data_IF_125891459409
#
_entry.id   IF_125891459409
#
_cell.length_a   1.000
_cell.length_b   1.000
_cell.length_c   1.000
_cell.angle_alpha   90.00
_cell.angle_beta   90.00
_cell.angle_gamma   90.00
#
_symmetry.space_group_name_H-M   'P 1'
#
loop_
_entity.id
_entity.type
_entity.pdbx_description
1 polymer ?
#
# COMPACT_ATOMS: atom_id res chain seq x y z
N UNK A 1 -0.64 -1.14 19.53
CA UNK A 1 -0.67 -1.42 18.44
C UNK A 1 0.99 -1.57 17.83
N UNK A 2 1.98 -0.84 18.57
CA UNK A 2 3.31 -1.44 17.90
C UNK A 2 3.80 -2.46 18.19
N UNK A 3 3.28 -3.74 19.34
CA UNK A 3 3.74 -4.77 18.99
C UNK A 3 3.34 -5.55 17.77
N UNK A 4 1.56 -5.56 16.88
CA UNK A 4 1.24 -5.89 15.92
C UNK A 4 2.69 -5.37 14.57
N UNK A 5 2.94 -4.15 14.77
CA UNK A 5 3.70 -3.40 13.26
C UNK A 5 4.80 -4.02 13.63
N UNK A 6 5.95 -4.76 14.69
CA UNK A 6 7.06 -5.82 15.23
C UNK A 6 6.81 -7.14 14.66
N UNK A 7 5.41 -7.72 14.54
CA UNK A 7 5.36 -8.82 14.06
C UNK A 7 4.92 -8.86 12.49
N UNK A 8 4.77 -7.67 11.84
CA UNK A 8 4.61 -7.02 10.53
C UNK A 8 5.89 -7.20 9.66
N UNK A 9 7.01 -6.52 10.50
CA UNK A 9 8.13 -6.19 10.07
C UNK A 9 8.85 -7.30 10.08
N UNK A 10 8.67 -8.49 11.27
CA UNK A 10 9.29 -9.50 11.47
C UNK A 10 8.80 -10.62 9.94
N UNK A 11 7.89 -10.42 9.56
CA UNK A 11 6.97 -11.74 8.61
C UNK A 11 8.18 -10.47 7.06
N UNK A 12 7.84 -9.21 7.30
CA UNK A 12 8.47 -8.95 6.18
C UNK A 12 9.97 -8.63 5.98
N UNK A 13 10.75 -8.87 6.80
CA UNK A 13 12.20 -8.92 6.88
C UNK A 13 12.34 -10.91 6.41
N UNK A 14 11.44 -11.68 6.98
CA UNK A 14 11.78 -13.18 6.78
C UNK A 14 11.26 -13.56 5.33
N UNK A 15 10.28 -12.93 4.86
CA UNK A 15 9.87 -12.85 3.06
C UNK A 15 10.66 -12.50 2.49
N UNK A 16 11.68 -11.40 2.86
CA UNK A 16 12.49 -10.56 2.24
C UNK A 16 13.68 -11.82 1.47
N UNK A 17 14.34 -12.75 2.65
CA UNK A 17 15.62 -13.74 2.09
C UNK A 17 14.62 -14.57 1.06
N UNK A 18 13.46 -14.62 1.05
CA UNK A 18 13.13 -15.82 -0.13
C UNK A 18 13.14 -14.68 -1.44
N UNK A 19 12.57 -13.72 -1.51
CA UNK A 19 12.65 -12.46 -2.36
C UNK A 19 13.84 -11.99 -2.94
N UNK A 20 15.04 -12.11 -2.05
CA UNK A 20 16.30 -11.95 -2.50
C UNK A 20 16.80 -13.19 -3.33
N UNK A 21 16.87 -14.30 -2.65
CA UNK A 21 16.99 -15.76 -3.58
C UNK A 21 16.51 -15.63 -4.81
N UNK A 22 15.24 -15.17 -4.86
CA UNK A 22 14.57 -15.15 -6.18
C UNK A 22 15.10 -14.36 -7.25
N UNK A 23 14.82 -13.10 -6.55
CA UNK A 23 15.44 -11.76 -7.13
C UNK A 23 17.05 -11.72 -8.11
N UNK A 24 17.83 -12.33 -7.15
CA UNK A 24 19.45 -12.70 -7.38
C UNK A 24 19.30 -14.30 -8.26
N UNK A 25 18.70 -15.03 -8.74
CA UNK A 25 18.65 -16.12 -9.49
C UNK A 25 19.24 -15.75 -10.56
N UNK A 26 19.76 -16.22 -11.40
CA UNK A 26 19.66 -16.32 -13.14
C UNK A 26 18.94 -16.70 -13.97
N UNK A 27 18.30 -17.84 -13.41
CA UNK A 27 17.17 -18.49 -13.78
C UNK A 27 16.15 -17.89 -13.96
N UNK A 28 15.65 -18.00 -15.07
CA UNK A 28 14.46 -17.22 -15.42
C UNK A 28 12.77 -17.74 -15.95
N UNK A 29 13.03 -19.36 -14.98
CA UNK A 29 11.94 -20.02 -15.03
C UNK A 29 11.38 -19.96 -13.57
N UNK A 30 12.13 -19.63 -12.50
CA UNK A 30 12.01 -19.27 -11.27
C UNK A 30 11.05 -18.35 -11.43
N UNK A 31 10.92 -17.28 -12.27
CA UNK A 31 10.68 -15.86 -12.01
C UNK A 31 9.33 -15.79 -12.92
N UNK A 32 8.92 -16.94 -14.05
CA UNK A 32 7.78 -16.79 -14.32
C UNK A 32 6.42 -16.95 -14.40
N UNK A 33 6.05 -16.75 -12.74
CA UNK A 33 4.79 -17.20 -12.15
C UNK A 33 4.70 -16.12 -11.17
N UNK A 34 3.76 -15.34 -11.92
CA UNK A 34 3.74 -14.08 -10.52
C UNK A 34 2.82 -15.19 -9.83
N UNK A 35 1.79 -16.09 -9.78
CA UNK A 35 1.23 -16.86 -8.72
C UNK A 35 2.05 -17.17 -7.98
N UNK A 36 2.75 -18.23 -8.09
CA UNK A 36 3.41 -19.04 -7.41
C UNK A 36 4.55 -18.59 -6.67
N UNK A 37 5.12 -17.12 -7.09
CA UNK A 37 5.43 -15.91 -6.07
C UNK A 37 4.80 -15.38 -5.38
N UNK A 38 3.95 -14.87 -5.40
CA UNK A 38 3.06 -14.14 -4.82
C UNK A 38 2.50 -15.23 -3.44
N UNK A 39 2.16 -16.10 -3.94
CA UNK A 39 1.42 -17.19 -3.27
C UNK A 39 2.79 -17.78 -2.13
N UNK A 40 3.80 -18.23 -2.65
CA UNK A 40 4.76 -18.70 -1.35
C UNK A 40 4.83 -17.32 -0.47
N UNK A 41 4.93 -16.30 -0.86
CA UNK A 41 5.35 -15.08 0.17
C UNK A 41 4.35 -14.98 0.75
N UNK A 42 2.93 -14.80 0.58
CA UNK A 42 1.81 -15.03 1.03
C UNK A 42 1.68 -15.86 2.69
N UNK A 43 1.73 -16.78 1.66
CA UNK A 43 1.60 -18.33 2.82
C UNK A 43 2.88 -17.77 3.79
N UNK A 44 4.16 -17.65 3.81
CA UNK A 44 5.52 -17.60 4.63
C UNK A 44 5.00 -15.87 5.18
N UNK A 45 4.59 -15.51 4.84
CA UNK A 45 4.41 -14.25 5.53
C UNK A 45 3.02 -14.67 6.55
N UNK A 46 2.30 -15.06 6.23
CA UNK A 46 0.62 -15.79 6.90
C UNK A 46 1.37 -16.27 7.98
N UNK A 47 2.12 -17.49 7.79
CA UNK A 47 2.62 -18.24 8.92
C UNK A 47 3.33 -17.47 10.10
N UNK A 48 4.84 -16.75 9.68
CA UNK A 48 5.16 -15.99 10.97
C UNK A 48 4.02 -15.31 11.51
N UNK A 49 3.01 -14.41 10.63
CA UNK A 49 1.75 -13.38 11.96
C UNK A 49 0.83 -14.95 12.85
N UNK A 50 0.89 -15.96 11.99
CA UNK A 50 0.16 -17.24 13.22
C UNK A 50 0.83 -17.42 13.95
N UNK A 51 2.49 -17.95 13.97
CA UNK A 51 3.28 -18.24 15.06
C UNK A 51 3.65 -17.09 16.20
N UNK A 52 2.84 -16.40 15.86
CA UNK A 52 2.90 -15.45 16.35
C UNK A 52 1.69 -15.06 17.48
N UNK A 53 0.74 -15.70 16.78
CA UNK A 53 -0.43 -15.60 17.99
C UNK A 53 -1.36 -17.15 17.30
N UNK A 54 -0.82 -17.71 18.49
CA UNK A 54 -1.21 -18.98 18.23
C UNK A 54 -2.28 -19.59 18.67
N UNK A 55 -3.35 -20.45 17.62
CA UNK A 55 -4.50 -20.75 18.18
C UNK A 55 -4.46 -21.26 19.35
N UNK A 56 -5.11 -21.19 20.51
CA UNK A 56 -5.75 -21.41 21.69
C UNK A 56 -6.22 -20.60 22.78
N UNK A 57 -6.33 -19.30 22.09
CA UNK A 57 -7.44 -18.65 23.26
C UNK A 57 -8.45 -18.17 22.27
N UNK A 58 -9.57 -18.84 22.43
CA UNK A 58 -10.86 -18.77 21.99
C UNK A 58 -11.83 -17.19 22.23
N UNK A 59 -10.90 -16.25 23.43
CA UNK A 59 -11.80 -15.58 24.34
C UNK A 59 -10.69 -14.25 23.70
N UNK A 60 -9.36 -14.27 23.23
CA UNK A 60 -8.22 -13.22 22.42
C UNK A 60 -8.67 -13.35 21.29
N UNK A 61 -9.44 -12.66 20.74
CA UNK A 61 -9.58 -11.83 19.02
C UNK A 61 -8.31 -11.66 18.93
N UNK A 62 -7.48 -12.75 18.06
CA UNK A 62 -6.51 -13.58 17.02
C UNK A 62 -6.47 -12.90 15.96
N UNK A 63 -5.45 -12.30 15.30
CA UNK A 63 -5.75 -11.64 14.03
C UNK A 63 -6.14 -12.65 12.62
N UNK A 64 -7.48 -12.34 12.20
CA UNK A 64 -7.97 -13.03 11.64
C UNK A 64 -7.21 -12.31 10.39
N UNK A 65 -6.39 -13.09 9.57
CA UNK A 65 -6.22 -12.91 7.82
C UNK A 65 -7.06 -13.32 6.81
N UNK A 66 -7.24 -12.41 6.26
CA UNK A 66 -8.18 -11.89 4.99
C UNK A 66 -6.92 -13.44 4.27
N UNK A 67 -8.28 -14.28 3.99
CA UNK A 67 -7.77 -16.01 3.28
C UNK A 67 -7.29 -14.97 2.05
N UNK A 68 -6.08 -15.44 1.75
CA UNK A 68 -4.90 -15.68 0.84
C UNK A 68 -5.74 -16.03 -0.42
N UNK A 69 -6.64 -16.50 -0.93
CA UNK A 69 -7.19 -16.14 -2.25
C UNK A 69 -7.70 -14.72 -2.70
N UNK A 70 -7.20 -13.90 -1.61
CA UNK A 70 -7.43 -12.31 -1.96
C UNK A 70 -6.43 -11.22 -2.80
N UNK A 71 -5.16 -11.98 -2.74
CA UNK A 71 -3.90 -11.79 -3.78
C UNK A 71 -3.88 -12.26 -4.90
N UNK A 72 -4.36 -13.16 -5.43
CA UNK A 72 -4.89 -13.71 -6.89
C UNK A 72 -6.03 -13.08 -7.01
N UNK A 73 -6.72 -12.40 -7.73
CA UNK A 73 -7.83 -12.03 -8.46
C UNK A 73 -9.21 -12.61 -8.98
N UNK A 74 -9.43 -14.25 -7.84
CA UNK A 74 -10.10 -14.60 -8.00
C UNK A 74 -11.19 -14.88 -6.51
N UNK A 75 -10.77 -14.36 -5.39
CA UNK A 75 -11.48 -13.85 -4.32
C UNK A 75 -12.70 -13.65 -4.30
N UNK A 76 -12.15 -12.27 -5.18
CA UNK A 76 -13.09 -10.72 -5.56
C UNK A 76 -12.67 -9.83 -4.17
N UNK A 77 -12.97 -9.14 -4.26
CA UNK A 77 -12.43 -7.64 -3.14
C UNK A 77 -13.51 -7.69 -2.43
N UNK A 78 -14.62 -7.69 -2.95
CA UNK A 78 -15.76 -7.65 -2.33
C UNK A 78 -15.66 -8.63 -0.46
N UNK A 79 -15.39 -9.94 -0.75
CA UNK A 79 -14.72 -10.43 0.54
C UNK A 79 -13.67 -9.71 1.68
N UNK A 80 -13.45 -9.35 1.40
CA UNK A 80 -12.03 -8.69 1.77
C UNK A 80 -12.74 -7.72 2.84
N UNK A 81 -13.21 -6.38 1.72
CA UNK A 81 -14.03 -5.37 2.46
C UNK A 81 -14.94 -5.74 3.18
N UNK A 82 -15.95 -7.01 2.94
CA UNK A 82 -16.54 -7.52 4.17
C UNK A 82 -16.37 -8.26 5.07
N UNK A 83 -15.10 -8.60 5.32
CA UNK A 83 -14.49 -8.67 6.32
C UNK A 83 -13.67 -8.13 6.90
N UNK A 84 -13.23 -6.50 6.54
CA UNK A 84 -12.75 -5.55 7.03
C UNK A 84 -14.01 -4.57 7.99
N UNK A 85 -14.98 -4.53 7.18
CA UNK A 85 -16.24 -4.19 7.59
C UNK A 85 -17.35 -4.29 8.86
N UNK A 86 -16.95 -6.12 8.88
CA UNK A 86 -17.52 -6.75 9.87
C UNK A 86 -16.97 -5.92 11.38
N UNK A 87 -18.16 -5.78 12.22
CA UNK A 87 -18.59 -4.93 13.54
C UNK A 87 -17.62 -5.91 14.59
N UNK A 88 -17.09 -7.22 14.16
CA UNK A 88 -16.68 -7.85 14.82
C UNK A 88 -15.07 -7.18 15.52
N UNK A 89 -14.85 -7.17 16.81
CA UNK A 89 -13.90 -6.58 17.63
C UNK A 89 -12.47 -7.65 16.93
N UNK A 90 -12.10 -7.99 16.15
CA UNK A 90 -11.18 -8.42 15.40
C UNK A 90 -9.65 -7.52 15.10
N UNK A 91 -8.81 -8.04 14.67
CA UNK A 91 -7.54 -7.49 13.62
C UNK A 91 -7.87 -8.04 12.45
N UNK A 92 -7.71 -7.31 11.29
CA UNK A 92 -7.80 -7.81 9.84
C UNK A 92 -6.32 -7.75 9.28
N UNK A 93 -5.64 -8.67 8.56
CA UNK A 93 -4.31 -8.10 8.35
C UNK A 93 -4.40 -8.52 7.03
N UNK A 94 -4.40 -7.30 5.84
CA UNK A 94 -4.09 -7.23 4.55
C UNK A 94 -2.88 -6.96 4.01
N UNK A 95 -2.75 -8.00 3.14
CA UNK A 95 -1.12 -8.52 2.60
C UNK A 95 -1.28 -7.77 1.43
N UNK A 96 -0.15 -7.34 0.83
CA UNK A 96 0.52 -7.75 -0.30
C UNK A 96 2.33 -7.74 0.02
N UNK A 97 1.81 -9.55 -0.92
CA UNK A 97 3.48 -10.12 -0.87
C UNK A 97 4.71 -9.53 -1.70
N UNK A 98 3.90 -9.24 -2.83
CA UNK A 98 4.75 -8.20 -4.45
C UNK A 98 3.82 -7.27 -4.81
N UNK A 99 4.16 -5.86 -4.78
CA UNK A 99 3.59 -4.94 -5.18
C UNK A 99 4.70 -4.76 -6.38
N UNK A 100 3.75 -4.81 -7.75
CA UNK A 100 4.72 -4.31 -8.86
C UNK A 100 5.45 -5.48 -9.09
N UNK A 101 4.83 -6.85 -9.73
CA UNK A 101 5.68 -7.86 -10.38
C UNK A 101 6.78 -7.69 -11.62
N UNK A 102 5.98 -6.59 -12.10
CA UNK A 102 6.79 -6.53 -13.49
C UNK A 102 8.56 -5.55 -13.11
N UNK A 103 8.58 -4.55 -12.29
CA UNK A 103 9.26 -4.38 -11.68
C UNK A 103 10.22 -5.26 -11.58
N UNK A 104 9.84 -5.73 -10.22
CA UNK A 104 10.39 -7.47 -9.68
C UNK A 104 11.26 -8.22 -10.64
N UNK A 105 10.77 -8.93 -12.30
CA UNK A 105 11.27 -9.51 -12.88
C UNK A 105 11.72 -8.77 -13.91
N UNK A 106 11.86 -7.33 -14.11
CA UNK A 106 12.67 -6.91 -14.83
C UNK A 106 13.88 -6.34 -14.15
N UNK A 107 13.94 -6.69 -13.00
CA UNK A 107 15.21 -6.33 -11.47
C UNK A 107 15.22 -4.83 -11.31
N UNK A 108 14.18 -4.11 -11.61
CA UNK A 108 13.91 -3.13 -10.98
C UNK A 108 13.80 -3.07 -9.73
N UNK A 109 14.61 -2.03 -8.70
CA UNK A 109 14.36 -2.56 -7.37
C UNK A 109 13.10 -1.87 -6.71
N UNK A 110 12.41 -1.13 -7.50
CA UNK A 110 11.06 -0.96 -7.37
C UNK A 110 9.67 -1.97 -7.02
N UNK A 111 9.83 -1.95 -6.39
CA UNK A 111 8.52 -3.02 -5.67
C UNK A 111 8.83 -3.32 -3.87
N UNK A 112 7.68 -3.49 -3.36
CA UNK A 112 7.84 -3.26 -1.97
C UNK A 112 6.79 -4.94 -1.59
N UNK A 113 6.93 -5.43 -0.77
CA UNK A 113 5.93 -5.65 0.39
C UNK A 113 5.32 -4.71 1.25
N UNK A 114 3.48 -5.05 1.31
CA UNK A 114 2.82 -4.06 1.97
C UNK A 114 2.06 -5.35 3.11
N UNK A 115 1.69 -4.36 4.10
CA UNK A 115 0.83 -4.92 4.82
C UNK A 115 -0.20 -3.76 6.15
N UNK A 116 -1.49 -3.99 5.99
CA UNK A 116 -2.29 -3.26 6.94
C UNK A 116 -2.68 -3.83 7.66
N UNK A 117 -3.06 -3.42 9.10
CA UNK A 117 -3.51 -3.50 9.89
C UNK A 117 -4.82 -3.04 10.31
N UNK A 118 -6.15 -3.60 9.99
CA UNK A 118 -7.26 -2.90 10.64
C UNK A 118 -8.00 -3.75 11.61
N UNK A 119 -8.58 -2.71 12.25
CA UNK A 119 -9.54 -3.31 13.71
C UNK A 119 -10.90 -2.25 13.44
N UNK A 120 -11.74 -3.04 13.39
CA UNK A 120 -13.62 -2.66 13.38
C UNK A 120 -13.09 -1.98 12.25
N UNK A 121 -12.89 -1.92 11.08
CA UNK A 121 -13.28 -1.14 9.74
C UNK A 121 -12.44 -0.42 9.32
N UNK A 122 -11.36 0.15 10.62
CA UNK A 122 -10.87 0.95 10.61
C UNK A 122 -9.19 0.71 10.31
N UNK A 123 -8.34 1.20 9.45
CA UNK A 123 -6.78 0.65 9.54
C UNK A 123 -5.97 1.16 10.40
N UNK A 124 -5.35 1.11 11.20
CA UNK A 124 -4.97 1.30 12.27
C UNK A 124 -3.22 1.45 12.10
N UNK A 125 -2.62 0.32 11.62
CA UNK A 125 -0.97 0.54 11.28
C UNK A 125 -0.90 0.14 9.87
N UNK A 126 0.11 0.69 9.19
CA UNK A 126 0.60 0.30 8.31
C UNK A 126 2.02 0.25 8.05
N UNK A 127 2.83 -1.38 7.31
CA UNK A 127 4.06 -1.47 6.97
C UNK A 127 4.38 -1.43 5.19
N UNK A 128 5.10 -0.97 4.85
CA UNK A 128 5.77 -0.74 3.07
C UNK A 128 7.25 -1.07 3.11
N UNK A 129 7.81 -2.14 2.78
CA UNK A 129 9.17 -2.79 3.46
C UNK A 129 9.51 -2.92 1.64
N UNK A 130 10.78 -2.42 1.58
CA UNK A 130 11.37 -2.81 -0.05
C UNK A 130 12.48 -3.76 0.29
N UNK A 131 12.65 -4.96 0.18
CA UNK A 131 13.18 -6.17 0.23
C UNK A 131 14.90 -5.92 -0.07
N UNK A 132 15.08 -5.30 -1.15
CA UNK A 132 16.19 -5.26 -2.06
C UNK A 132 16.92 -4.10 -1.27
N UNK A 133 16.57 -2.59 -0.83
CA UNK A 133 16.96 -1.84 -0.63
C UNK A 133 17.03 -1.40 1.13
N UNK A 134 15.88 -2.69 1.44
CA UNK A 134 16.49 -2.65 3.33
C UNK A 134 15.72 -1.41 3.69
N UNK A 135 14.48 -0.97 2.89
CA UNK A 135 13.89 0.27 2.78
C UNK A 135 12.49 -0.34 3.86
N UNK A 136 12.37 0.87 4.92
CA UNK A 136 11.55 0.62 5.60
C UNK A 136 10.33 1.93 5.69
N UNK A 137 8.98 2.01 5.25
CA UNK A 137 8.00 2.65 5.52
C UNK A 137 6.70 2.45 7.14
N UNK A 138 6.53 2.81 7.97
CA UNK A 138 5.71 2.94 9.22
C UNK A 138 5.09 3.84 9.01
N UNK A 139 3.54 3.52 9.46
CA UNK A 139 2.87 4.34 9.89
C UNK A 139 1.72 4.11 11.41
N UNK A 140 1.80 4.51 12.17
CA UNK A 140 0.57 4.34 12.87
C UNK A 140 -1.05 5.59 13.21
N UNK A 141 -1.90 5.09 13.38
CA UNK A 141 -2.78 6.27 13.01
C UNK A 141 -2.86 7.00 14.39
N UNK A 142 -2.55 8.13 14.20
CA UNK A 142 -2.65 9.25 15.27
C UNK A 142 -0.81 9.31 16.05
N UNK A 143 -0.20 8.77 15.46
CA UNK A 143 1.46 8.96 15.75
C UNK A 143 2.44 9.52 15.11
N UNK A 144 1.46 9.38 13.25
CA UNK A 144 2.49 9.89 12.03
C UNK A 144 3.08 8.80 11.26
N UNK A 145 3.41 8.87 10.35
CA UNK A 145 4.79 8.41 9.65
C UNK A 145 5.66 8.22 9.41
N UNK A 146 6.63 7.41 9.67
CA UNK A 146 8.38 7.51 10.01
C UNK A 146 8.94 6.30 8.74
N UNK A 147 9.74 7.21 7.85
CA UNK A 147 10.44 6.04 7.14
C UNK A 147 12.25 6.53 7.60
N UNK A 148 12.77 5.17 7.87
CA UNK A 148 13.92 5.11 8.43
C UNK A 148 14.11 5.62 9.76
N UNK A 149 13.25 5.53 10.44
CA UNK A 149 13.68 5.99 12.16
C UNK A 149 13.17 7.75 11.75
N UNK A 150 12.99 7.85 10.78
CA UNK A 150 12.81 9.82 10.56
C UNK A 150 11.26 9.75 10.20
N UNK A 151 10.36 10.57 11.37
CA UNK A 151 9.44 11.25 10.68
C UNK A 151 9.18 12.00 9.71
N UNK A 152 8.14 11.47 9.01
CA UNK A 152 7.86 12.33 7.62
C UNK A 152 6.43 12.85 7.65
N UNK A 153 6.49 14.14 6.84
CA UNK A 153 5.71 14.81 6.41
C UNK A 153 5.32 15.57 5.27
N UNK A 154 4.36 15.46 5.23
CA UNK A 154 4.42 16.09 3.73
C UNK A 154 4.38 17.84 3.29
N UNK A 155 5.34 18.54 3.33
CA UNK A 155 5.82 19.60 3.56
C UNK A 155 5.74 20.16 2.08
N UNK A 156 4.53 21.57 2.85
CA UNK A 156 4.35 22.55 1.29
C UNK A 156 6.12 23.09 1.05
N UNK A 157 6.79 22.34 -0.07
CA UNK A 157 7.73 23.28 -0.78
C UNK A 157 7.31 23.51 -1.69
N UNK A 158 7.84 24.93 -1.95
CA UNK A 158 7.59 25.72 -3.59
C UNK A 158 8.48 25.14 -4.45
N UNK A 159 8.26 24.30 -5.48
CA UNK A 159 8.38 23.48 -6.52
C UNK A 159 8.18 24.07 -8.05
N UNK A 160 9.51 24.09 -8.82
CA UNK A 160 9.28 24.32 -9.86
C UNK A 160 8.15 24.27 -11.15
N UNK A 161 7.86 22.55 -10.96
CA UNK A 161 7.06 21.97 -11.03
C UNK A 161 6.05 20.99 -10.45
N UNK A 162 4.84 20.61 -10.39
CA UNK A 162 4.18 19.66 -10.05
C UNK A 162 4.76 17.94 -10.43
N UNK A 163 4.96 17.07 -9.82
CA UNK A 163 4.72 15.71 -9.96
C UNK A 163 3.73 15.49 -9.82
N UNK A 164 3.09 14.54 -11.11
CA UNK A 164 1.92 13.70 -10.86
C UNK A 164 2.18 12.03 -11.40
N UNK A 165 1.29 11.30 -10.61
CA UNK A 165 0.96 10.40 -10.73
C UNK A 165 -0.42 9.77 -11.58
N UNK A 166 -0.64 9.81 -13.08
CA UNK A 166 -1.93 9.34 -13.25
C UNK A 166 -2.48 8.05 -14.18
N UNK A 167 -3.37 7.51 -13.78
CA UNK A 167 -3.11 6.07 -14.89
C UNK A 167 -4.66 6.31 -15.57
N UNK A 168 -4.78 7.14 -16.24
CA UNK A 168 -5.68 7.32 -17.01
C UNK A 168 -6.35 8.45 -17.95
N UNK A 169 -5.86 8.51 -19.27
CA UNK A 169 -5.37 9.38 -20.52
C UNK A 169 -6.26 10.03 -20.29
N UNK A 170 -7.55 10.34 -19.89
CA UNK A 170 -8.79 11.42 -20.61
C UNK A 170 -8.20 12.02 -19.13
N UNK A 171 -8.39 11.79 -17.71
CA UNK A 171 -8.05 12.27 -16.34
C UNK A 171 -6.73 13.39 -17.02
N UNK A 172 -5.68 12.98 -17.29
CA UNK A 172 -4.64 13.09 -17.49
C UNK A 172 -4.36 14.65 -18.40
N UNK A 173 -5.24 14.17 -19.81
CA UNK A 173 -5.53 15.47 -20.49
C UNK A 173 -5.86 16.38 -19.71
N UNK A 174 -7.12 16.46 -18.86
CA UNK A 174 -7.43 17.75 -17.93
C UNK A 174 -6.47 17.95 -17.39
N UNK A 175 -5.74 17.46 -16.77
CA UNK A 175 -4.69 18.06 -16.10
C UNK A 175 -3.68 18.53 -16.34
N UNK A 176 -3.05 18.19 -17.35
CA UNK A 176 -2.39 18.55 -17.91
C UNK A 176 -2.30 20.09 -18.39
N UNK A 177 -3.44 20.32 -18.83
CA UNK A 177 -4.30 21.69 -19.02
C UNK A 177 -4.32 22.68 -17.90
N UNK A 178 -4.11 22.10 -16.98
CA UNK A 178 -4.60 22.74 -15.91
C UNK A 178 -3.30 22.84 -14.89
N UNK A 179 -2.53 22.16 -14.97
CA UNK A 179 -0.89 22.27 -14.07
C UNK A 179 -0.18 21.84 -14.86
N UNK A 180 0.88 23.33 -14.91
CA UNK A 180 2.45 22.74 -15.02
C UNK A 180 3.00 21.83 -14.42
N UNK A 181 3.31 20.72 -15.05
CA UNK A 181 3.48 19.62 -14.15
C UNK A 181 4.40 18.13 -15.48
N UNK A 182 4.76 17.30 -14.82
CA UNK A 182 5.20 16.13 -15.37
C UNK A 182 4.75 15.33 -14.67
N UNK A 183 4.23 14.12 -15.32
CA UNK A 183 4.25 12.63 -15.03
C UNK A 183 5.05 12.06 -14.49
N UNK A 184 4.97 11.06 -14.07
CA UNK A 184 5.99 10.07 -14.02
C UNK A 184 4.98 8.71 -13.73
N UNK A 185 5.68 7.75 -13.95
CA UNK A 185 5.60 6.09 -13.58
C UNK A 185 6.21 5.42 -13.27
N UNK A 186 5.98 4.69 -12.06
CA UNK A 186 6.90 4.27 -11.00
C UNK A 186 6.69 2.72 -11.01
N UNK A 187 5.39 2.40 -11.59
CA UNK A 187 4.60 1.22 -11.75
C UNK A 187 4.19 0.45 -10.55
N UNK A 188 4.86 0.97 -9.40
CA UNK A 188 4.56 0.73 -7.70
C UNK A 188 3.73 1.37 -6.95
N UNK A 189 2.35 1.08 -7.25
CA UNK A 189 1.56 1.88 -6.17
C UNK A 189 1.84 2.30 -4.53
N UNK A 190 2.17 1.18 -3.95
CA UNK A 190 3.22 1.70 -2.62
C UNK A 190 4.36 2.43 -2.17
N UNK A 191 4.70 2.08 -3.44
CA UNK A 191 6.37 3.42 -3.95
C UNK A 191 5.49 4.82 -4.10
N UNK A 192 4.57 4.94 -5.11
CA UNK A 192 4.12 5.96 -5.39
C UNK A 192 3.49 6.71 -3.87
N UNK A 193 2.79 5.89 -3.57
CA UNK A 193 2.36 6.44 -2.11
C UNK A 193 2.89 7.38 -1.04
N UNK A 194 4.29 6.28 -1.01
CA UNK A 194 5.23 6.73 -0.07
C UNK A 194 5.64 8.03 -0.66
N UNK A 195 5.86 7.99 -2.09
CA UNK A 195 6.44 9.47 -2.72
C UNK A 195 5.91 10.79 -2.27
N UNK A 196 4.20 10.28 -1.98
CA UNK A 196 3.48 11.27 -2.28
C UNK A 196 3.56 11.44 -0.33
N UNK A 197 3.31 10.95 0.58
CA UNK A 197 3.62 11.00 1.94
C UNK A 197 5.11 11.83 2.00
N UNK A 198 6.33 11.57 1.65
CA UNK A 198 7.06 12.37 1.55
C UNK A 198 7.49 13.80 0.71
N UNK A 199 6.47 14.00 -0.11
CA UNK A 199 6.23 15.38 -0.80
C UNK A 199 7.26 15.05 -1.76
N UNK A 200 7.65 14.24 -2.72
CA UNK A 200 8.22 14.08 -3.64
C UNK A 200 7.67 13.81 -5.29
N UNK A 201 5.90 13.20 -4.93
CA UNK A 201 5.09 13.60 -5.74
C UNK A 201 3.97 14.30 -5.18
N UNK A 202 3.49 15.68 -6.28
CA UNK A 202 2.29 16.31 -5.81
C UNK A 202 0.91 15.62 -5.85
N UNK A 203 0.68 15.09 -6.26
CA UNK A 203 -0.45 14.79 -7.21
C UNK A 203 -0.49 12.98 -7.47
N UNK A 204 -1.49 12.47 -6.95
CA UNK A 204 -1.87 11.03 -7.08
C UNK A 204 -3.16 10.46 -7.68
N UNK A 205 -3.89 10.17 -8.81
CA UNK A 205 -5.26 9.77 -9.22
C UNK A 205 -5.01 8.40 -9.43
N UNK A 206 -6.15 7.37 -9.20
CA UNK A 206 -5.94 6.13 -9.54
C UNK A 206 -7.31 6.11 -9.55
N UNK A 207 -7.75 5.80 -11.06
CA UNK A 207 -9.17 5.96 -11.60
C UNK A 207 -9.97 4.01 -10.73
N UNK A 208 -9.07 3.59 -10.69
CA UNK A 208 -9.15 1.84 -10.20
C UNK A 208 -7.77 1.18 -9.71
N UNK A 209 -8.07 0.99 -8.09
CA UNK A 209 -7.35 0.55 -7.80
C UNK A 209 -7.50 -0.49 -6.68
N UNK A 210 -6.50 -1.69 -6.24
CA UNK A 210 -6.96 -2.35 -5.20
C UNK A 210 -6.99 -2.02 -3.96
N UNK A 211 -7.81 -2.86 -2.40
CA UNK A 211 -7.23 -2.53 -1.12
C UNK A 211 -5.66 -2.82 -0.78
N UNK A 212 -5.13 -4.09 -1.32
CA UNK A 212 -4.20 -4.37 -0.96
C UNK A 212 -2.72 -3.90 -1.63
N UNK A 213 -2.99 -3.05 -2.49
CA UNK A 213 -2.59 -1.74 -3.74
C UNK A 213 -2.12 -0.25 -2.59
N UNK A 214 -3.46 -0.38 -2.04
CA UNK A 214 -3.99 0.84 -1.59
C UNK A 214 -3.49 1.24 0.26
N UNK A 215 -4.25 0.03 0.95
CA UNK A 215 -4.81 0.76 2.08
C UNK A 215 -3.09 1.03 2.98
N UNK A 216 -1.87 0.67 2.76
CA UNK A 216 -0.78 1.09 3.64
C UNK A 216 -0.16 2.53 3.21
N UNK A 217 -0.16 2.35 1.48
CA UNK A 217 0.34 3.92 1.59
C UNK A 217 -0.66 4.81 1.66
N UNK A 218 -2.31 4.57 2.22
CA UNK A 218 -3.65 5.64 2.19
C UNK A 218 -2.79 6.24 3.72
N UNK A 219 -3.41 4.75 4.56
CA UNK A 219 -2.30 4.96 6.40
C UNK A 219 -1.21 5.75 6.21
N UNK A 220 -0.05 5.56 5.47
CA UNK A 220 1.23 6.28 5.56
C UNK A 220 0.71 8.06 5.02
N UNK A 221 0.37 7.83 3.96
CA UNK A 221 -0.11 9.00 3.03
C UNK A 221 -0.86 10.53 4.34
N UNK A 222 -1.69 9.59 5.00
CA UNK A 222 -3.00 10.23 5.80
C UNK A 222 -1.78 11.15 7.43
N UNK A 223 -1.16 9.85 7.74
CA UNK A 223 -0.73 10.11 8.88
C UNK A 223 0.90 11.21 8.69
N UNK A 224 1.27 11.36 6.96
CA UNK A 224 2.09 12.53 6.78
C UNK A 224 1.62 13.58 6.62
N UNK A 225 0.22 13.44 6.71
CA UNK A 225 -0.87 15.36 6.41
C UNK A 225 -0.56 15.04 4.79
N UNK A 226 -1.04 13.78 3.95
CA UNK A 226 -1.37 14.12 2.75
C UNK A 226 -2.96 13.73 2.14
N UNK A 227 -4.10 14.80 1.99
CA UNK A 227 -5.60 14.55 1.66
C UNK A 227 -5.13 13.47 0.68
N UNK A 228 -6.14 12.66 1.50
CA UNK A 228 -6.88 11.03 0.70
C UNK A 228 -8.00 10.90 0.68
N UNK A 229 -8.73 10.15 -0.33
CA UNK A 229 -10.22 10.95 -1.01
C UNK A 229 -10.39 9.49 -1.87
N UNK A 230 -11.92 9.46 -1.70
CA UNK A 230 -12.26 8.72 -3.07
C UNK A 230 -12.52 9.86 -4.39
N UNK A 231 -13.09 9.56 -5.16
CA UNK A 231 -13.43 10.82 -6.81
C UNK A 231 -14.89 11.17 -5.90
N UNK A 232 -15.65 11.36 -5.22
CA UNK A 232 -16.35 11.95 -4.97
C UNK A 232 -16.29 12.73 -3.50
N UNK A 233 -15.40 12.48 -2.89
CA UNK A 233 -14.30 13.70 -2.00
C UNK A 233 -14.63 12.73 -0.66
N UNK A 234 -15.12 11.68 -0.52
CA UNK A 234 -15.48 10.74 0.45
C UNK A 234 -13.93 9.56 1.08
N UNK A 235 -14.55 9.16 2.06
CA UNK A 235 -13.47 7.97 2.63
C UNK A 235 -13.96 6.37 2.49
N UNK A 236 -14.81 6.71 0.94
CA UNK A 236 -15.05 5.25 0.43
C UNK A 236 -14.08 4.50 -0.76
N UNK A 237 -13.06 4.79 -0.62
CA UNK A 237 -11.92 4.71 -1.54
C UNK A 237 -11.83 2.71 -1.72
N UNK A 238 -12.03 2.15 -1.04
CA UNK A 238 -11.86 0.74 -0.79
C UNK A 238 -13.31 0.33 -1.80
N UNK A 239 -14.37 0.69 -1.19
CA UNK A 239 -15.25 0.02 -2.68
C UNK A 239 -15.69 0.67 -3.85
N UNK A 240 -15.25 2.32 -3.86
CA UNK A 240 -15.49 2.94 -4.89
C UNK A 240 -14.07 2.79 -6.11
N UNK A 241 -12.70 1.94 -5.64
CA UNK A 241 -11.46 1.63 -6.16
C UNK A 241 -10.99 2.98 -6.93
N UNK A 242 -11.16 4.16 -6.22
CA UNK A 242 -10.64 5.32 -6.96
C UNK A 242 -10.14 5.92 -5.79
N UNK A 243 -8.87 6.67 -6.01
CA UNK A 243 -8.09 7.53 -4.55
C UNK A 243 -7.60 8.68 -5.53
N UNK A 244 -7.44 10.06 -4.95
CA UNK A 244 -6.83 11.02 -4.94
C UNK A 244 -6.34 11.42 -3.75
N UNK A 245 -4.62 11.20 -4.01
CA UNK A 245 -3.98 11.46 -3.01
C UNK A 245 -2.96 13.09 -3.61
N UNK A 246 -3.33 14.22 -2.58
CA UNK A 246 -2.09 15.41 -2.87
C UNK A 246 -2.12 16.61 -1.30
N UNK A 247 -1.63 17.87 -1.97
CA UNK A 247 -2.13 18.47 -0.73
C UNK A 247 -3.43 19.21 -0.80
N UNK A 248 -3.85 19.56 0.19
CA UNK A 248 -5.20 20.61 0.36
C UNK A 248 -5.46 21.27 -0.25
N UNK A 249 -4.34 22.26 -0.55
CA UNK A 249 -4.82 22.95 -1.36
C UNK A 249 -5.03 22.82 -3.11
N UNK A 250 -4.18 21.88 -3.54
CA UNK A 250 -4.22 20.94 -5.21
C UNK A 250 -5.60 20.00 -4.80
N UNK A 251 -5.47 19.48 -3.78
CA UNK A 251 -6.76 18.45 -3.85
C UNK A 251 -8.29 19.16 -3.73
N UNK A 252 -8.36 20.50 -3.48
CA UNK A 252 -9.31 20.91 -4.04
C UNK A 252 -9.30 21.76 -4.83
N UNK A 253 -8.65 22.14 -5.74
CA UNK A 253 -8.57 22.83 -7.22
C UNK A 253 -8.45 21.21 -7.83
N UNK A 254 -8.51 20.11 -7.91
CA UNK A 254 -8.43 18.76 -8.76
C UNK A 254 -9.77 18.21 -8.98
N UNK A 255 -10.01 17.94 -6.90
CA UNK A 255 -11.22 16.96 -7.17
C UNK A 255 -12.52 17.42 -7.91
N UNK A 256 -12.93 18.58 -8.16
CA UNK A 256 -14.06 19.16 -9.30
C UNK A 256 -14.09 19.16 -10.76
N UNK A 257 -12.81 18.53 -11.12
CA UNK A 257 -12.33 18.33 -12.63
C UNK A 257 -12.22 16.72 -12.77
N UNK A 258 -12.27 15.78 -11.62
CA UNK A 258 -12.37 14.63 -11.91
C UNK A 258 -13.70 13.35 -11.71
N UNK A 259 -14.46 14.88 -11.30
CA UNK A 259 -15.84 13.92 -10.85
C UNK A 259 -16.74 14.06 -12.33
#
# INVERSE_FOLDING_TARGET
MQPRLNIALKACRSASEIISKIYKSKDQDDLRSYDKIGDLLYQHIAEVIADSYPYGDTDTLGPTYIDYKIVNSIAGEGNVINNIDDDKERYVWVINPLDSYDNFVNKLPLFNISITIFYKGVAEAAIIYNPIQDDLVTAIKGEGAIHENVKIRNRSVSKAKILYVINDSKIKLNIENMLDGKERVIGSKSTELVYMAEGNVDLIIYPDISIWESAAGIVICRESGVFVTDFKGGDDIYNSKTLIASKEWLHKKILPEIC
#
